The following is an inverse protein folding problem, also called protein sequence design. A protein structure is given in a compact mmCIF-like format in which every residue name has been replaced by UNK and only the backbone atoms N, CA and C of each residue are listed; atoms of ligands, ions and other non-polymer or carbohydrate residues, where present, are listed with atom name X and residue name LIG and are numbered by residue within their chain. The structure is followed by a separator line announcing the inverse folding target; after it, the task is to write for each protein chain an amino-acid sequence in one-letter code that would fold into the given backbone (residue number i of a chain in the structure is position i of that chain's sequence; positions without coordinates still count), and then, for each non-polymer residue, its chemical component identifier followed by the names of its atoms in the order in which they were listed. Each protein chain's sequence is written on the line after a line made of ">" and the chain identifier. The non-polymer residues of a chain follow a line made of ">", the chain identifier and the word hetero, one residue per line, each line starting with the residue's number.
data_IF_327777541616
#
_entry.id   IF_327777541616
#
_cell.length_a   1.000
_cell.length_b   1.000
_cell.length_c   1.000
_cell.angle_alpha   90.00
_cell.angle_beta   90.00
_cell.angle_gamma   90.00
#
_symmetry.space_group_name_H-M   'P 1'
#
loop_
_entity.id
_entity.type
_entity.pdbx_description
1 polymer ?
#
# COMPACT_ATOMS: atom_id res chain seq x y z
N UNK A 1 11.42 1.92 3.53
CA UNK A 1 10.48 0.98 4.19
C UNK A 1 9.74 0.33 3.69
N UNK A 2 8.57 0.90 2.71
CA UNK A 2 7.37 -0.22 2.35
C UNK A 2 8.09 -0.55 0.61
N UNK A 3 9.06 0.27 0.09
CA UNK A 3 9.58 -0.39 -1.23
C UNK A 3 10.88 -1.63 -0.97
N UNK A 4 11.46 -1.73 0.41
CA UNK A 4 12.75 -2.51 0.79
C UNK A 4 12.08 -3.90 0.17
N UNK A 5 12.99 -4.92 -0.31
CA UNK A 5 12.27 -6.15 -0.81
C UNK A 5 12.15 -7.15 0.47
N UNK A 6 13.01 -6.59 1.62
CA UNK A 6 12.84 -7.64 2.41
C UNK A 6 11.27 -7.19 3.40
N UNK A 7 10.75 -6.04 3.23
CA UNK A 7 9.12 -5.44 3.84
C UNK A 7 8.52 -6.45 2.53
N UNK A 8 8.84 -6.17 1.71
CA UNK A 8 7.70 -6.85 1.01
C UNK A 8 7.82 -8.57 1.02
N UNK A 9 8.68 -9.30 0.91
CA UNK A 9 8.92 -10.32 1.47
C UNK A 9 8.11 -11.14 2.74
N UNK A 10 8.26 -9.88 3.62
CA UNK A 10 7.60 -10.40 5.24
C UNK A 10 6.19 -9.99 4.85
N UNK A 11 5.52 -8.99 4.29
CA UNK A 11 4.09 -8.82 3.96
C UNK A 11 3.25 -9.60 2.92
N UNK A 12 4.27 -10.44 1.77
CA UNK A 12 3.53 -11.67 1.78
C UNK A 12 3.47 -12.91 2.31
N UNK A 13 4.71 -13.07 2.94
CA UNK A 13 4.36 -14.34 3.66
C UNK A 13 3.41 -14.22 5.05
N UNK A 14 2.87 -13.08 5.12
CA UNK A 14 1.54 -13.26 6.20
C UNK A 14 -0.13 -12.67 5.60
N UNK A 15 0.40 -12.54 3.91
CA UNK A 15 -0.98 -12.27 3.35
C UNK A 15 -2.54 -13.15 3.37
N UNK A 16 -1.89 -14.82 3.57
CA UNK A 16 -2.97 -15.95 3.87
C UNK A 16 -3.26 -16.05 5.05
N UNK A 17 -2.29 -15.40 6.07
CA UNK A 17 -2.53 -15.90 7.87
C UNK A 17 -3.72 -14.50 7.96
N UNK A 18 -4.74 -15.60 9.03
CA UNK A 18 -5.97 -14.88 9.32
C UNK A 18 -5.35 -14.61 10.87
N UNK A 19 -4.54 -15.25 11.82
CA UNK A 19 -3.96 -14.96 12.71
C UNK A 19 -2.92 -13.49 13.05
N UNK A 20 -2.70 -12.76 12.05
CA UNK A 20 -1.54 -11.79 11.88
C UNK A 20 -2.69 -10.55 11.26
N UNK A 21 -2.51 -9.28 11.22
CA UNK A 21 -2.68 -7.91 10.83
C UNK A 21 -1.76 -7.73 10.46
N UNK A 22 -1.42 -7.55 9.27
CA UNK A 22 -0.62 -6.70 8.44
C UNK A 22 -0.09 -5.58 8.87
N UNK A 23 -1.21 -4.62 9.25
CA UNK A 23 -0.94 -2.98 10.83
C UNK A 23 -0.15 -3.71 11.51
N UNK A 24 -0.03 -4.40 12.16
CA UNK A 24 0.73 -4.81 13.37
C UNK A 24 1.96 -5.03 13.10
N UNK A 25 2.55 -5.57 11.90
CA UNK A 25 3.38 -6.03 11.70
C UNK A 25 4.39 -4.64 10.76
N UNK A 26 3.40 -3.69 9.99
CA UNK A 26 3.73 -2.60 9.79
C UNK A 26 4.30 -1.68 11.41
N UNK A 27 3.37 -1.38 11.83
CA UNK A 27 3.53 -0.79 13.78
C UNK A 27 5.09 -1.50 13.88
N UNK A 28 5.39 -2.59 14.15
CA UNK A 28 6.48 -3.55 14.34
C UNK A 28 7.82 -2.85 13.86
N UNK A 29 7.67 -3.03 12.44
CA UNK A 29 8.77 -2.64 11.00
C UNK A 29 8.96 -0.73 11.58
N UNK A 30 7.53 -0.06 11.89
CA UNK A 30 7.84 1.85 11.97
C UNK A 30 8.22 1.47 13.79
N UNK A 31 8.07 0.68 14.17
CA UNK A 31 9.05 1.15 16.07
C UNK A 31 10.40 0.65 16.16
N UNK A 32 10.91 -0.23 15.08
CA UNK A 32 12.12 -0.76 14.98
C UNK A 32 12.76 0.89 14.23
N UNK A 33 12.49 1.01 13.58
CA UNK A 33 12.75 2.01 12.58
C UNK A 33 13.11 3.58 13.10
N UNK A 34 12.05 3.53 14.08
CA UNK A 34 12.47 4.86 15.17
C UNK A 34 12.94 4.41 16.48
N UNK A 35 13.25 3.11 17.18
CA UNK A 35 14.40 2.94 17.42
C UNK A 35 15.94 3.21 17.58
N UNK A 36 15.78 2.47 15.97
CA UNK A 36 17.23 2.94 15.44
C UNK A 36 17.71 4.28 15.01
N UNK A 37 16.51 5.24 14.78
CA UNK A 37 17.14 6.76 14.86
C UNK A 37 17.60 7.19 16.29
N UNK A 38 16.57 6.88 17.22
CA UNK A 38 16.55 7.45 18.20
C UNK A 38 17.14 7.04 19.23
N UNK A 39 17.83 6.06 18.99
CA UNK A 39 18.24 4.88 20.12
C UNK A 39 17.53 3.51 20.77
N UNK A 40 18.46 2.60 21.05
CA UNK A 40 17.63 1.62 21.60
C UNK A 40 17.37 1.79 23.41
N UNK A 41 18.00 2.38 23.69
CA UNK A 41 17.67 2.93 25.30
C UNK A 41 16.68 4.13 25.45
N UNK A 42 15.75 4.34 24.27
CA UNK A 42 14.84 5.95 24.23
C UNK A 42 13.34 5.02 25.02
N UNK A 43 13.02 5.42 25.61
CA UNK A 43 11.85 5.26 26.49
C UNK A 43 10.31 4.99 25.51
N UNK A 44 9.21 3.80 26.50
CA UNK A 44 8.49 3.55 25.49
C UNK A 44 7.54 5.24 25.24
N UNK A 45 7.58 5.80 25.86
CA UNK A 45 6.69 7.82 25.84
C UNK A 45 8.08 8.42 24.87
N UNK A 46 8.67 7.98 24.84
CA UNK A 46 9.64 9.13 23.41
C UNK A 46 9.62 7.81 22.32
N UNK A 47 9.37 6.91 22.58
CA UNK A 47 9.26 5.99 21.01
C UNK A 47 7.38 6.53 20.14
N UNK A 48 6.44 6.59 21.02
CA UNK A 48 5.32 6.88 21.16
C UNK A 48 4.89 8.26 20.57
N UNK A 49 6.05 9.13 20.76
CA UNK A 49 5.67 9.94 20.20
C UNK A 49 6.54 11.07 18.93
N UNK A 50 7.47 9.84 18.98
CA UNK A 50 8.46 9.83 17.57
C UNK A 50 7.26 9.19 16.65
N UNK A 51 6.30 8.17 17.14
CA UNK A 51 5.86 7.57 16.45
C UNK A 51 4.50 8.37 15.54
N UNK A 52 3.81 9.07 16.71
CA UNK A 52 3.08 9.69 16.40
C UNK A 52 3.51 11.16 15.18
N UNK A 53 4.47 11.86 15.66
CA UNK A 53 5.13 12.46 14.56
C UNK A 53 5.56 12.03 13.59
N UNK A 54 6.15 11.02 13.39
CA UNK A 54 6.16 10.40 12.04
C UNK A 54 5.19 9.98 11.16
N UNK A 55 3.86 9.47 11.59
CA UNK A 55 2.85 8.97 11.39
C UNK A 55 2.14 10.01 10.42
N UNK A 56 2.40 11.33 11.17
CA UNK A 56 1.23 12.49 11.49
C UNK A 56 2.07 13.58 9.97
N UNK A 57 3.01 12.75 10.11
CA UNK A 57 4.26 14.01 9.27
C UNK A 57 3.39 14.89 7.97
N UNK A 58 2.95 13.83 7.14
CA UNK A 58 2.74 14.41 6.28
C UNK A 58 1.37 15.39 6.29
N UNK A 59 0.98 15.52 7.01
CA UNK A 59 -0.32 16.95 7.87
C UNK A 59 0.66 17.92 8.34
N UNK A 60 1.83 17.60 9.85
CA UNK A 60 2.15 18.40 10.32
C UNK A 60 3.07 19.42 9.37
N UNK A 61 3.35 18.35 8.14
CA UNK A 61 4.61 19.64 7.26
C UNK A 61 3.91 19.69 5.94
N UNK A 62 2.69 19.99 5.48
CA UNK A 62 1.96 19.62 4.39
C UNK A 62 2.64 20.88 3.28
N UNK A 63 3.76 22.07 3.74
CA UNK A 63 4.59 22.45 2.92
C UNK A 63 5.46 22.17 2.46
N UNK A 64 5.89 20.83 2.88
CA UNK A 64 7.03 20.05 2.43
C UNK A 64 6.88 19.20 1.39
N UNK A 65 7.84 19.04 0.18
CA UNK A 65 7.32 18.41 -1.11
C UNK A 65 7.64 16.56 -0.45
N UNK A 66 8.43 16.38 0.23
CA UNK A 66 8.85 15.25 0.95
C UNK A 66 7.87 14.76 1.49
N UNK A 67 7.39 15.00 2.79
CA UNK A 67 6.38 14.86 3.60
C UNK A 67 5.09 15.09 3.14
N UNK A 68 4.69 15.83 2.16
CA UNK A 68 3.58 15.17 1.31
C UNK A 68 3.34 14.52 0.33
N UNK A 69 4.62 14.14 -0.55
CA UNK A 69 4.40 13.08 -1.18
C UNK A 69 4.44 11.24 -0.47
N UNK A 70 4.54 11.16 1.11
CA UNK A 70 4.75 10.32 1.76
C UNK A 70 3.68 9.50 1.73
N UNK A 71 3.87 8.10 0.87
CA UNK A 71 2.52 6.70 1.30
C UNK A 71 2.31 6.49 2.77
N UNK A 72 1.15 7.01 2.72
CA UNK A 72 0.27 6.34 3.91
C UNK A 72 0.09 4.93 3.82
N UNK A 73 -0.14 3.71 5.31
CA UNK A 73 -0.48 3.15 5.40
C UNK A 73 -1.63 2.92 5.85
N UNK A 74 -2.94 2.90 4.61
CA UNK A 74 -4.15 3.07 5.16
C UNK A 74 -4.66 1.51 4.88
N UNK A 75 -5.17 1.00 6.42
CA UNK A 75 -5.62 -0.13 6.69
C UNK A 75 -6.04 -1.18 5.62
N UNK A 76 -7.29 -0.30 4.75
CA UNK A 76 -8.33 -0.73 3.86
C UNK A 76 -7.33 -0.69 2.42
N UNK A 77 -6.18 -0.04 2.08
CA UNK A 77 -5.71 -0.03 1.03
C UNK A 77 -4.49 -1.06 0.68
N UNK A 78 -5.04 -2.55 0.67
CA UNK A 78 -3.95 -3.58 0.55
C UNK A 78 -4.01 -3.88 -0.51
N UNK A 79 -3.51 -4.24 -1.76
CA UNK A 79 -3.98 -4.72 -2.69
C UNK A 79 -3.38 -6.56 -2.51
N UNK A 80 -3.73 -7.21 -2.85
CA UNK A 80 -3.38 -9.16 -2.61
C UNK A 80 -2.72 -9.33 -3.54
N UNK A 81 -2.07 -9.99 -4.00
CA UNK A 81 -1.74 -11.23 -5.09
C UNK A 81 -2.56 -11.71 -5.69
N UNK A 82 -3.06 -11.79 -6.67
CA UNK A 82 -4.66 -11.99 -7.07
C UNK A 82 -4.42 -13.07 -7.58
N UNK A 83 -5.48 -13.95 -8.06
CA UNK A 83 -5.62 -15.40 -8.77
C UNK A 83 -5.25 -15.17 -10.32
N UNK A 84 -5.24 -13.93 -10.92
CA UNK A 84 -4.79 -14.43 -12.64
C UNK A 84 -3.08 -14.79 -12.79
N UNK A 85 -3.65 -15.33 -13.78
CA UNK A 85 -1.62 -16.48 -13.96
C UNK A 85 -1.93 -15.81 -15.76
N UNK A 86 -0.92 -15.97 -16.28
CA UNK A 86 -0.23 -15.60 -17.61
C UNK A 86 -1.06 -16.99 -18.41
N UNK A 87 -1.74 -16.19 -19.48
CA UNK A 87 -2.12 -17.15 -19.98
C UNK A 87 -4.10 -17.35 -20.01
N UNK A 88 -4.67 -17.03 -18.51
CA UNK A 88 -5.42 -16.91 -18.37
C UNK A 88 -6.49 -16.25 -19.30
N UNK A 89 -7.82 -16.33 -19.29
CA UNK A 89 -8.98 -15.43 -20.27
C UNK A 89 -8.92 -14.17 -19.02
N UNK A 90 -8.83 -13.15 -19.95
CA UNK A 90 -9.54 -11.95 -19.39
C UNK A 90 -10.74 -12.07 -18.48
N UNK A 91 -10.95 -12.11 -17.49
CA UNK A 91 -12.43 -12.00 -16.81
C UNK A 91 -13.17 -10.79 -17.45
N UNK A 92 -14.31 -10.91 -18.02
CA UNK A 92 -14.79 -9.76 -18.25
C UNK A 92 -15.98 -9.11 -17.16
N UNK A 93 -15.57 -7.98 -16.63
CA UNK A 93 -16.13 -7.00 -15.21
C UNK A 93 -16.57 -5.91 -15.84
N UNK A 94 -17.29 -5.69 -15.18
CA UNK A 94 -18.19 -4.18 -15.11
C UNK A 94 -17.19 -2.98 -14.45
N UNK A 95 -16.95 -1.41 -15.19
CA UNK A 95 -16.26 -0.81 -14.76
C UNK A 95 -17.25 0.07 -14.72
N UNK A 96 -17.19 1.12 -13.91
CA UNK A 96 -17.50 2.49 -13.84
C UNK A 96 -16.44 3.35 -14.47
N UNK A 97 -16.41 3.86 -15.30
CA UNK A 97 -16.21 4.98 -16.26
C UNK A 97 -15.70 6.43 -15.33
N UNK A 98 -15.16 7.53 -16.04
CA UNK A 98 -14.86 9.07 -15.55
C UNK A 98 -16.37 9.49 -15.57
N UNK A 99 -16.91 9.61 -16.69
CA UNK A 99 -18.44 9.81 -16.86
C UNK A 99 -19.40 9.39 -16.12
N UNK A 100 -19.19 8.85 -15.03
CA UNK A 100 -20.08 7.76 -14.53
C UNK A 100 -20.92 6.77 -15.39
N UNK A 101 -20.62 5.88 -16.33
CA UNK A 101 -21.23 4.98 -16.41
C UNK A 101 -20.87 3.60 -16.21
N UNK A 102 -21.45 2.96 -16.63
CA UNK A 102 -21.10 1.45 -16.52
C UNK A 102 -20.56 0.70 -17.46
N UNK A 103 -19.36 0.23 -18.02
CA UNK A 103 -18.77 -0.22 -19.51
C UNK A 103 -18.43 -1.49 -18.72
N UNK A 104 -18.13 -2.40 -20.15
CA UNK A 104 -17.22 -3.54 -19.78
C UNK A 104 -15.88 -3.52 -20.08
N UNK A 105 -15.06 -4.53 -18.89
CA UNK A 105 -13.63 -4.16 -19.77
C UNK A 105 -13.15 -4.83 -20.62
N UNK A 106 -14.29 -5.82 -21.62
CA UNK A 106 -13.44 -6.29 -22.81
C UNK A 106 -14.27 -5.47 -24.12
N UNK A 107 -15.45 -4.69 -23.63
CA UNK A 107 -15.21 -3.29 -24.51
C UNK A 107 -14.00 -2.25 -25.13
N UNK A 108 -13.15 -2.49 -24.39
CA UNK A 108 -11.59 -1.55 -24.36
C UNK A 108 -10.53 -2.88 -25.26
N UNK A 109 -11.34 -4.12 -25.33
CA UNK A 109 -10.22 -5.25 -26.27
C UNK A 109 -10.69 -4.28 -27.49
N UNK A 110 -9.20 -4.46 -28.14
CA UNK A 110 -9.86 -3.87 -29.94
C UNK A 110 -8.97 -5.16 -30.37
N UNK A 111 -9.00 -6.07 -31.70
CA UNK A 111 -8.32 -7.34 -32.40
C UNK A 111 -6.60 -7.05 -32.59
N UNK A 112 -6.77 -5.71 -32.42
CA UNK A 112 -5.37 -5.18 -33.45
C UNK A 112 -4.36 -4.30 -32.66
N UNK A 113 -4.60 -4.45 -31.24
CA UNK A 113 -3.74 -3.81 -29.91
C UNK A 113 -4.03 -4.64 -28.86
N UNK A 114 -2.72 -4.63 -28.05
CA UNK A 114 -2.78 -5.08 -27.03
C UNK A 114 -3.47 -3.77 -25.70
N UNK A 115 -4.48 -4.41 -25.22
CA UNK A 115 -4.88 -3.52 -23.89
C UNK A 115 -4.39 -3.40 -22.41
N UNK A 116 -3.54 -2.77 -22.18
CA UNK A 116 -2.68 -2.83 -20.57
C UNK A 116 -3.96 -1.88 -20.00
N UNK A 117 -3.79 -3.03 -18.48
CA UNK A 117 -4.73 -2.41 -17.53
C UNK A 117 -3.42 -2.13 -16.57
N UNK A 118 -3.73 -1.01 -16.27
CA UNK A 118 -3.24 -0.36 -14.88
C UNK A 118 -4.15 -0.24 -13.95
N UNK A 119 -3.88 -1.08 -12.58
CA UNK A 119 -4.86 -1.01 -11.48
C UNK A 119 -3.96 -0.24 -10.57
N UNK A 120 -4.76 0.67 -9.62
CA UNK A 120 -4.33 1.43 -8.39
C UNK A 120 -4.94 2.58 -8.06
N UNK A 121 -4.98 3.02 -6.51
CA UNK A 121 -5.74 3.89 -6.23
C UNK A 121 -5.40 5.05 -6.08
N UNK A 122 -6.43 5.67 -7.12
CA UNK A 122 -6.08 7.04 -7.02
C UNK A 122 -6.84 8.12 -5.63
N UNK A 123 -5.80 9.00 -5.24
CA UNK A 123 -6.11 9.69 -4.01
C UNK A 123 -5.60 10.99 -4.51
#
# INVERSE_FOLDING_TARGET
>A
MRLSQETQQLLSSIEDRKDIDWMDVIADLQTNLIKEAIGEDATEDEIQCSLRIFRSAHQLYSNDNEFHNLSLYVRHNRAKQGNLQVGDSAINIQLLNMNGEFVSLLSYFHSNRPLLIIAGSYT
#
